data_IF_170238406067
#
_entry.id   IF_170238406067
#
_cell.length_a   1.000
_cell.length_b   1.000
_cell.length_c   1.000
_cell.angle_alpha   90.00
_cell.angle_beta   90.00
_cell.angle_gamma   90.00
#
_symmetry.space_group_name_H-M   'P 1'
#
loop_
_entity.id
_entity.type
_entity.pdbx_description
1 polymer ?
#
# COMPACT_ATOMS: atom_id res chain seq x y z
N UNK A 1 -12.64 16.49 17.25
CA UNK A 1 -12.86 16.30 16.18
C UNK A 1 -12.02 15.07 15.24
N UNK A 2 -12.79 13.77 15.35
CA UNK A 2 -11.96 12.83 14.59
C UNK A 2 -11.66 13.18 12.75
N UNK A 3 -10.18 13.10 12.30
CA UNK A 3 -10.51 13.33 10.95
C UNK A 3 -11.45 12.41 10.40
N UNK A 4 -11.68 13.09 8.74
CA UNK A 4 -12.26 11.93 8.10
C UNK A 4 -11.54 11.49 7.00
N UNK A 5 -11.08 10.35 7.15
CA UNK A 5 -10.09 9.26 5.94
C UNK A 5 -10.89 9.25 4.55
N UNK A 6 -10.04 9.57 2.89
CA UNK A 6 -10.88 9.42 1.94
C UNK A 6 -10.88 8.00 2.14
N UNK A 7 -11.33 7.24 0.55
CA UNK A 7 -11.91 5.64 0.41
C UNK A 7 -10.12 5.32 0.61
N UNK A 8 -9.11 5.68 0.39
CA UNK A 8 -7.97 4.75 0.11
C UNK A 8 -7.57 4.53 1.85
N UNK A 9 -7.55 5.86 2.76
CA UNK A 9 -7.12 5.61 3.94
C UNK A 9 -7.93 4.71 4.40
N UNK A 10 -9.47 4.72 4.22
CA UNK A 10 -10.49 3.77 4.91
C UNK A 10 -10.12 2.24 4.34
N UNK A 11 -10.19 1.84 3.26
CA UNK A 11 -9.76 0.93 2.91
C UNK A 11 -8.49 0.19 3.60
N UNK A 12 -7.36 1.45 3.75
CA UNK A 12 -6.22 0.87 4.08
C UNK A 12 -6.22 0.49 5.57
N UNK A 13 -7.20 1.27 6.33
CA UNK A 13 -8.08 1.20 7.93
C UNK A 13 -8.33 -0.39 7.69
N UNK A 14 -9.32 -0.93 6.83
CA UNK A 14 -9.93 -2.38 6.94
C UNK A 14 -8.92 -3.35 6.36
N UNK A 15 -8.13 -2.96 6.18
CA UNK A 15 -6.37 -4.11 6.30
C UNK A 15 -5.86 -4.33 7.09
N UNK A 16 -5.61 -3.66 8.05
CA UNK A 16 -4.94 -3.47 9.44
C UNK A 16 -5.31 -5.08 10.36
N UNK A 17 -4.51 -5.68 10.73
CA UNK A 17 -5.24 -6.98 11.37
C UNK A 17 -5.86 -6.18 12.91
N UNK A 18 -7.01 -6.77 13.19
CA UNK A 18 -7.88 -6.18 14.10
C UNK A 18 -7.28 -6.25 15.56
N UNK A 19 -7.39 -5.85 16.55
CA UNK A 19 -7.15 -6.35 17.88
C UNK A 19 -5.19 -6.55 18.04
N UNK A 20 -4.70 -6.40 16.83
CA UNK A 20 -3.30 -6.38 16.64
C UNK A 20 -2.36 -5.03 16.81
N UNK A 21 -0.91 -4.77 17.04
CA UNK A 21 -0.06 -3.49 17.01
C UNK A 21 -0.29 -3.23 15.82
N UNK A 22 -0.11 -2.06 15.22
CA UNK A 22 0.26 -1.54 14.00
C UNK A 22 0.59 -0.16 13.94
N UNK A 23 1.40 0.09 12.66
CA UNK A 23 2.36 1.72 12.48
C UNK A 23 2.13 1.97 11.30
N UNK A 24 2.03 3.38 11.28
CA UNK A 24 1.32 4.33 10.09
C UNK A 24 3.04 4.67 9.94
N UNK A 25 3.53 4.36 8.52
CA UNK A 25 5.01 5.07 8.56
C UNK A 25 4.74 5.99 7.24
N UNK A 26 5.28 7.07 7.56
CA UNK A 26 5.08 8.32 6.32
C UNK A 26 3.83 8.89 7.07
N UNK A 27 3.51 9.03 8.15
CA UNK A 27 1.96 9.37 8.96
C UNK A 27 1.69 10.57 8.23
N UNK A 28 2.30 11.24 7.72
CA UNK A 28 2.33 12.95 7.61
C UNK A 28 1.10 13.64 8.66
N UNK A 29 0.01 14.19 8.31
CA UNK A 29 -0.61 14.75 9.18
C UNK A 29 -1.49 14.01 10.17
N UNK A 30 -1.01 12.56 10.48
CA UNK A 30 -1.36 11.59 11.49
C UNK A 30 -3.07 11.29 11.29
N UNK A 31 -3.97 11.48 10.24
CA UNK A 31 -4.98 11.05 10.29
C UNK A 31 -5.63 9.79 10.22
N UNK A 32 -4.70 8.59 9.69
CA UNK A 32 -4.94 7.33 9.72
C UNK A 32 -4.04 6.89 11.17
N UNK A 33 -3.58 7.41 11.77
CA UNK A 33 -3.15 7.37 12.97
C UNK A 33 -4.06 7.42 14.07
N UNK A 34 -4.89 8.65 13.79
CA UNK A 34 -5.29 9.21 14.98
C UNK A 34 -6.84 8.46 14.62
N UNK A 35 -7.20 7.91 13.39
CA UNK A 35 -8.85 6.70 13.64
C UNK A 35 -8.36 5.57 13.83
N UNK A 36 -7.32 4.95 13.32
CA UNK A 36 -6.86 4.02 14.34
C UNK A 36 -6.70 3.84 15.67
N UNK A 37 -6.20 4.63 16.76
CA UNK A 37 -5.88 5.19 17.69
C UNK A 37 -7.32 5.74 18.29
N UNK A 38 -8.13 6.65 17.82
CA UNK A 38 -9.27 6.69 18.45
C UNK A 38 -10.48 5.37 18.68
N UNK A 39 -10.36 4.09 17.36
CA UNK A 39 -10.79 2.96 17.83
C UNK A 39 -10.56 2.37 18.95
N UNK A 40 -9.86 2.82 19.06
CA UNK A 40 -9.47 1.87 20.77
C UNK A 40 -9.50 0.09 19.83
N UNK A 41 -9.69 -0.30 19.04
CA UNK A 41 -9.13 -1.48 18.73
C UNK A 41 -8.06 -2.03 17.94
N UNK A 42 -7.09 -1.33 18.84
CA UNK A 42 -5.37 -1.87 18.50
C UNK A 42 -4.74 -1.55 19.91
N UNK A 43 -4.11 -2.23 20.19
CA UNK A 43 -3.42 -2.26 21.82
C UNK A 43 -2.63 -1.14 21.51
N UNK A 44 -1.50 -1.47 20.61
CA UNK A 44 -0.54 0.31 20.43
C UNK A 44 -0.49 0.72 18.74
N UNK A 45 -1.05 2.17 18.67
CA UNK A 45 -0.42 2.59 17.43
C UNK A 45 0.03 3.49 17.10
N UNK A 46 1.38 3.25 16.24
CA UNK A 46 2.22 3.93 16.02
C UNK A 46 1.97 4.79 15.12
N UNK A 47 2.09 6.17 14.81
CA UNK A 47 2.51 7.13 13.58
C UNK A 47 3.44 7.27 13.81
N UNK A 48 4.79 6.96 12.57
CA UNK A 48 5.84 8.00 12.13
C UNK A 48 5.89 8.67 10.93
N UNK A 49 7.02 9.42 10.96
CA UNK A 49 7.27 10.56 9.45
C UNK A 49 8.73 10.61 9.84
N UNK A 50 9.76 10.73 9.12
CA UNK A 50 10.57 11.42 8.39
C UNK A 50 10.91 12.81 8.98
N UNK A 51 9.66 13.62 8.72
CA UNK A 51 10.24 15.62 8.84
C UNK A 51 9.79 15.75 10.47
N UNK A 52 10.27 16.92 11.33
CA UNK A 52 9.31 16.60 12.10
C UNK A 52 8.09 17.90 12.38
N UNK A 53 7.74 18.37 11.10
CA UNK A 53 6.98 19.30 10.26
C UNK A 53 5.48 18.28 10.43
N UNK A 54 5.46 17.36 9.66
CA UNK A 54 4.11 16.69 9.73
C UNK A 54 4.09 16.03 10.96
N UNK A 55 5.03 15.59 11.60
CA UNK A 55 4.94 14.68 12.79
C UNK A 55 4.45 15.71 14.03
N UNK A 56 4.74 16.99 14.14
CA UNK A 56 4.63 17.94 14.53
C UNK A 56 2.50 18.37 14.11
N UNK A 57 1.68 17.96 13.39
CA UNK A 57 0.53 18.01 12.93
C UNK A 57 -0.31 16.71 13.38
N UNK A 58 0.49 15.94 13.24
CA UNK A 58 -0.29 14.63 13.27
C UNK A 58 -0.03 14.42 15.11
N UNK A 59 0.71 15.58 15.72
CA UNK A 59 0.14 15.52 17.35
C UNK A 59 -0.95 16.19 17.29
N UNK A 60 -0.76 17.32 16.41
CA UNK A 60 -2.22 18.11 16.99
C UNK A 60 -3.41 17.56 16.53
N UNK A 61 -3.00 16.88 15.71
CA UNK A 61 -4.53 15.82 15.06
C UNK A 61 -5.20 14.90 16.00
N UNK A 62 -4.03 14.15 16.75
CA UNK A 62 -3.93 13.28 17.93
C UNK A 62 -4.83 14.34 18.71
N UNK A 63 -4.66 15.15 19.37
CA UNK A 63 -4.72 15.75 20.61
C UNK A 63 -6.60 16.43 20.19
N UNK A 64 -6.38 17.26 19.12
CA UNK A 64 -8.03 17.29 18.44
C UNK A 64 -9.20 16.05 18.58
N UNK A 65 -8.40 14.70 18.52
CA UNK A 65 -9.09 14.16 18.19
C UNK A 65 -9.34 13.18 19.48
N UNK A 66 -9.01 13.47 21.05
CA UNK A 66 -8.71 13.04 22.27
C UNK A 66 -8.28 11.73 22.47
N UNK A 67 -6.98 11.39 21.66
CA UNK A 67 -6.31 9.85 21.35
C UNK A 67 -5.06 9.97 21.67
N UNK A 68 -4.61 11.02 21.76
CA UNK A 68 -2.76 11.42 22.18
C UNK A 68 -2.38 9.96 22.70
N UNK A 69 -2.99 9.93 23.79
CA UNK A 69 -2.70 8.84 24.91
C UNK A 69 -3.03 7.45 24.61
N UNK A 70 -3.23 6.80 22.88
CA UNK A 70 -3.02 6.01 22.86
C UNK A 70 -2.53 5.74 21.28
N UNK A 71 -2.13 6.72 21.00
CA UNK A 71 -0.51 6.75 19.43
C UNK A 71 0.93 7.08 20.41
N UNK A 72 1.95 6.64 19.91
CA UNK A 72 3.32 7.29 19.87
C UNK A 72 3.99 7.79 18.53
N UNK A 73 3.96 8.96 18.53
CA UNK A 73 4.95 9.56 17.65
C UNK A 73 5.92 9.37 17.53
N UNK A 74 6.89 9.20 16.47
CA UNK A 74 8.50 8.47 16.06
C UNK A 74 9.06 9.25 14.95
N UNK A 75 9.40 9.74 15.21
CA UNK A 75 10.71 11.06 14.31
C UNK A 75 11.78 9.90 14.01
N UNK A 76 11.92 9.17 12.31
CA UNK A 76 12.78 9.04 11.54
C UNK A 76 12.42 8.51 10.37
N UNK A 77 13.85 7.71 9.76
CA UNK A 77 13.98 6.81 8.56
C UNK A 77 12.66 5.37 7.99
N UNK A 78 11.82 5.76 7.59
CA UNK A 78 11.00 4.33 7.47
C UNK A 78 10.68 3.38 8.19
N UNK A 79 11.36 2.18 8.17
CA UNK A 79 11.43 1.32 9.47
C UNK A 79 11.93 1.13 10.62
N UNK A 80 13.07 2.13 10.49
CA UNK A 80 14.34 2.46 11.73
C UNK A 80 13.37 2.94 12.42
N UNK A 81 12.93 3.38 12.96
CA UNK A 81 11.79 3.41 13.91
C UNK A 81 11.21 2.63 14.82
N UNK A 82 11.00 1.44 14.22
CA UNK A 82 10.34 -0.17 14.80
C UNK A 82 11.23 -0.84 14.99
N UNK A 83 11.01 -1.92 16.00
CA UNK A 83 11.93 -3.08 16.34
C UNK A 83 10.68 -4.44 15.77
N UNK A 84 12.06 -5.50 15.32
CA UNK A 84 11.48 -6.84 14.91
C UNK A 84 10.32 -7.27 15.57
N UNK A 85 9.27 -7.39 15.05
CA UNK A 85 7.79 -8.00 15.92
C UNK A 85 6.82 -6.93 16.99
N UNK A 86 7.76 -5.49 16.64
CA UNK A 86 7.03 -4.83 17.87
C UNK A 86 5.19 -4.59 17.09
N UNK A 87 5.48 -4.75 15.56
CA UNK A 87 3.98 -4.57 15.39
C UNK A 87 3.66 -5.61 14.12
N UNK A 88 2.34 -6.06 14.03
CA UNK A 88 1.80 -7.04 13.41
C UNK A 88 1.65 -6.15 11.92
N UNK A 89 1.31 -5.20 11.57
CA UNK A 89 0.66 -4.42 10.74
C UNK A 89 1.59 -3.41 10.39
N UNK A 90 2.15 -2.87 8.92
CA UNK A 90 2.68 -1.70 8.57
C UNK A 90 2.30 -0.97 7.70
N UNK A 91 1.39 0.12 7.53
CA UNK A 91 1.08 0.70 6.60
C UNK A 91 2.29 1.94 5.71
N UNK A 92 2.18 1.97 4.97
CA UNK A 92 2.34 2.74 3.44
C UNK A 92 2.09 3.16 2.87
N UNK A 93 0.93 4.46 3.81
CA UNK A 93 0.07 5.06 2.13
C UNK A 93 1.10 6.65 1.83
N UNK A 94 0.51 6.62 0.50
CA UNK A 94 1.02 7.65 -0.20
C UNK A 94 2.23 7.71 -0.71
N UNK A 95 3.28 6.92 -0.30
CA UNK A 95 4.26 6.78 -1.22
C UNK A 95 4.69 6.36 -2.07
N UNK A 96 5.69 6.34 -2.78
CA UNK A 96 5.48 5.83 -4.08
C UNK A 96 6.53 3.99 -4.07
N UNK A 97 6.11 3.58 -4.82
CA UNK A 97 6.64 2.03 -5.05
C UNK A 97 7.99 2.14 -4.81
N UNK A 98 8.47 2.57 -5.35
CA UNK A 98 10.42 2.36 -5.27
C UNK A 98 10.51 2.80 -3.93
N UNK A 99 10.07 3.99 -3.07
CA UNK A 99 10.46 4.33 -1.93
C UNK A 99 9.79 3.24 -0.86
N UNK A 100 9.00 2.49 -1.45
CA UNK A 100 7.98 1.27 -0.67
C UNK A 100 9.23 0.24 -0.60
N UNK A 101 9.87 -0.27 -1.61
CA UNK A 101 10.72 -1.48 -1.59
C UNK A 101 11.46 -1.15 -0.86
N UNK A 102 12.72 0.06 -1.06
CA UNK A 102 13.47 0.63 -0.45
C UNK A 102 13.60 0.58 0.98
N UNK A 103 12.44 1.32 1.60
CA UNK A 103 12.10 0.99 3.18
C UNK A 103 12.03 -0.38 3.21
N UNK A 104 11.59 -1.38 2.40
CA UNK A 104 11.72 -2.75 2.65
C UNK A 104 12.52 -3.15 3.41
N UNK A 105 13.79 -3.04 2.27
CA UNK A 105 14.61 -4.07 2.05
C UNK A 105 15.48 -3.37 2.67
N UNK A 106 15.82 -2.20 3.33
CA UNK A 106 16.64 -1.62 5.08
C UNK A 106 16.00 -2.28 6.29
N UNK A 107 14.59 -3.09 5.99
CA UNK A 107 14.61 -3.91 7.20
C UNK A 107 14.03 -5.04 6.59
N UNK A 108 15.71 -6.38 7.10
CA UNK A 108 15.31 -7.56 6.28
C UNK A 108 14.36 -8.66 6.84
N UNK A 109 13.75 -7.96 8.24
CA UNK A 109 13.01 -8.94 9.35
C UNK A 109 11.43 -8.80 8.55
N UNK A 110 11.21 -8.07 7.96
CA UNK A 110 9.79 -8.00 7.41
C UNK A 110 9.81 -8.88 6.16
N UNK A 111 10.49 -9.58 5.63
CA UNK A 111 10.77 -10.51 4.70
C UNK A 111 11.39 -11.77 5.31
N UNK A 112 10.64 -11.64 6.06
CA UNK A 112 10.92 -13.13 7.16
C UNK A 112 9.63 -13.98 7.17
N UNK A 113 10.10 -15.52 7.69
CA UNK A 113 8.70 -15.85 8.28
C UNK A 113 8.28 -15.46 9.70
N UNK A 114 6.67 -14.99 9.39
CA UNK A 114 6.19 -14.51 11.13
C UNK A 114 6.64 -13.07 10.79
N UNK A 115 6.82 -12.11 9.93
CA UNK A 115 7.16 -10.86 9.43
C UNK A 115 5.61 -10.67 9.89
N UNK A 116 5.64 -8.61 9.47
CA UNK A 116 4.15 -8.02 9.70
C UNK A 116 3.21 -8.17 8.39
N UNK A 117 2.24 -8.13 8.33
CA UNK A 117 1.35 -7.51 7.19
C UNK A 117 2.02 -5.96 6.48
N UNK A 118 2.23 -6.02 5.82
CA UNK A 118 2.60 -4.55 4.85
C UNK A 118 1.11 -4.38 3.94
N UNK A 119 0.35 -2.99 4.63
CA UNK A 119 -0.21 -2.62 3.80
C UNK A 119 -0.31 -1.37 3.11
N UNK A 120 -0.53 -0.77 1.83
CA UNK A 120 0.15 -0.50 0.97
C UNK A 120 -1.17 0.57 -0.20
N UNK A 121 -0.33 2.28 0.20
CA UNK A 121 -1.03 2.90 -0.58
C UNK A 121 -0.28 3.06 -2.22
N UNK A 122 0.11 2.48 -2.97
CA UNK A 122 1.53 3.21 -3.86
C UNK A 122 0.91 4.91 -4.52
N UNK A 123 1.22 5.75 -4.42
CA UNK A 123 1.02 6.46 -4.80
C UNK A 123 1.56 6.89 -6.59
N UNK A 124 2.54 6.31 -7.08
CA UNK A 124 2.80 5.83 -8.29
C UNK A 124 3.13 4.42 -8.55
N UNK A 125 3.00 3.53 -10.07
CA UNK A 125 3.72 2.49 -10.07
C UNK A 125 3.72 1.53 -9.42
N UNK A 126 2.40 1.18 -9.32
CA UNK A 126 1.73 0.29 -8.19
C UNK A 126 1.89 -1.04 -8.77
N UNK A 127 1.95 -1.10 -10.82
CA UNK A 127 2.12 -2.40 -11.39
C UNK A 127 3.66 -3.17 -11.46
N UNK A 128 4.73 -2.13 -10.41
CA UNK A 128 5.91 -2.30 -10.43
C UNK A 128 6.07 -2.48 -8.86
N UNK A 129 5.45 -2.23 -7.88
CA UNK A 129 5.27 -3.05 -6.51
C UNK A 129 4.64 -4.15 -6.62
N UNK A 130 3.45 -4.71 -7.14
CA UNK A 130 2.95 -5.83 -7.13
C UNK A 130 4.20 -7.00 -7.96
N UNK A 131 4.76 -6.20 -9.26
CA UNK A 131 6.03 -7.53 -9.61
C UNK A 131 7.07 -7.39 -8.50
N UNK A 132 8.11 -6.69 -8.16
CA UNK A 132 8.87 -6.77 -6.80
C UNK A 132 8.33 -7.26 -5.62
N UNK A 133 6.96 -7.54 -5.03
CA UNK A 133 6.12 -7.74 -3.87
C UNK A 133 6.35 -9.47 -4.24
N UNK A 134 5.93 -10.10 -5.46
CA UNK A 134 6.25 -11.44 -6.19
C UNK A 134 7.39 -11.64 -5.91
N UNK A 135 8.15 -11.07 -6.47
CA UNK A 135 9.69 -11.51 -7.06
C UNK A 135 10.52 -11.44 -5.87
N UNK A 136 9.54 -10.92 -4.67
CA UNK A 136 10.58 -11.21 -2.98
C UNK A 136 10.15 -12.06 -2.25
N UNK A 137 9.08 -12.92 -2.75
CA UNK A 137 8.42 -13.56 -1.79
C UNK A 137 6.98 -13.20 -1.14
N UNK A 138 6.36 -12.54 -1.34
CA UNK A 138 5.30 -11.94 -1.03
C UNK A 138 4.09 -12.27 -1.50
N UNK A 139 3.22 -12.75 -0.90
CA UNK A 139 1.60 -13.06 -1.18
C UNK A 139 1.04 -12.01 -1.13
N UNK A 140 -0.28 -11.67 -2.29
CA UNK A 140 -1.66 -10.91 -2.11
C UNK A 140 -2.31 -11.74 -1.54
N UNK A 141 -3.41 -10.88 0.17
CA UNK A 141 -4.04 -10.96 1.22
C UNK A 141 -5.20 -10.09 0.39
N UNK A 142 -4.89 -8.97 0.09
CA UNK A 142 -5.98 -8.30 0.10
C UNK A 142 -5.55 -7.21 -1.70
N UNK A 143 -6.12 -6.75 -2.92
CA UNK A 143 -5.43 -5.51 -3.81
C UNK A 143 -6.89 -5.26 -4.33
N UNK A 144 -7.50 -4.06 -3.38
CA UNK A 144 -8.42 -3.57 -3.60
C UNK A 144 -8.99 -2.45 -4.07
N UNK A 145 -9.28 -2.24 -4.99
CA UNK A 145 -9.54 -0.66 -6.27
C UNK A 145 -10.30 0.06 -5.65
N UNK A 146 -9.88 1.41 -5.43
CA UNK A 146 -10.69 2.17 -5.04
C UNK A 146 -10.77 3.54 -5.55
N UNK A 147 -11.75 4.36 -5.83
CA UNK A 147 -11.72 5.73 -5.62
C UNK A 147 -11.13 6.74 -4.74
N UNK A 148 -10.52 7.61 -5.37
CA UNK A 148 -10.52 8.88 -4.90
C UNK A 148 -10.24 10.50 -5.46
N UNK A 149 -10.53 11.38 -5.19
CA UNK A 149 -10.29 12.27 -5.94
C UNK A 149 -10.21 12.71 -7.46
N UNK A 150 -11.35 12.20 -8.02
CA UNK A 150 -11.28 11.19 -9.23
C UNK A 150 -10.35 10.57 -10.09
N UNK A 151 -9.47 9.54 -9.31
CA UNK A 151 -8.35 8.60 -9.92
C UNK A 151 -8.90 7.65 -8.88
N UNK A 152 -8.16 6.23 -9.77
CA UNK A 152 -8.00 4.77 -9.29
C UNK A 152 -6.86 4.53 -8.26
N UNK A 153 -6.82 4.24 -7.24
CA UNK A 153 -6.05 3.72 -6.68
C UNK A 153 -6.19 2.37 -6.50
N UNK A 154 -4.68 1.55 -6.33
CA UNK A 154 -5.24 -0.07 -5.40
C UNK A 154 -4.08 0.11 -4.15
N UNK A 155 -5.16 -0.27 -3.26
CA UNK A 155 -4.97 -0.61 -1.51
C UNK A 155 -4.73 -2.02 -1.75
N UNK A 156 -3.72 -2.50 -1.22
CA UNK A 156 -2.69 -3.44 -0.80
C UNK A 156 -2.67 -3.73 0.06
N UNK A 157 -2.92 -5.32 0.13
CA UNK A 157 -2.29 -6.13 1.75
C UNK A 157 -1.11 -6.97 1.16
N UNK A 158 -0.30 -7.46 1.80
CA UNK A 158 0.56 -8.51 1.53
C UNK A 158 2.00 -8.71 2.77
N UNK A 159 2.02 -10.40 2.43
CA UNK A 159 2.38 -11.23 3.43
C UNK A 159 4.26 -11.85 3.31
N UNK A 160 4.84 -11.80 3.56
CA UNK A 160 5.51 -12.91 3.10
C UNK A 160 5.43 -14.43 3.57
N UNK A 161 5.64 -14.81 2.53
CA UNK A 161 5.34 -15.98 2.24
C UNK A 161 6.65 -16.86 1.82
N UNK A 162 7.59 -16.39 1.27
CA UNK A 162 8.96 -17.25 0.52
C UNK A 162 8.89 -17.31 -0.78
N UNK A 163 6.94 -17.52 -0.93
CA UNK A 163 7.19 -17.78 -2.55
C UNK A 163 7.25 -16.67 -3.76
N UNK A 164 8.09 -17.46 -4.34
CA UNK A 164 9.00 -16.39 -5.64
C UNK A 164 7.73 -16.66 -6.90
N UNK A 165 7.23 -15.75 -7.20
CA UNK A 165 7.00 -15.89 -8.47
C UNK A 165 7.48 -14.83 -9.85
N UNK A 166 7.51 -15.23 -11.22
CA UNK A 166 7.63 -13.44 -11.54
C UNK A 166 6.46 -13.62 -12.82
N UNK A 167 5.75 -12.81 -12.81
CA UNK A 167 4.59 -11.79 -12.71
C UNK A 167 4.66 -11.48 -14.58
N UNK A 168 3.64 -11.78 -15.02
CA UNK A 168 3.05 -11.09 -16.51
C UNK A 168 3.09 -9.76 -16.32
N UNK A 169 2.65 -9.26 -17.57
CA UNK A 169 2.98 -7.77 -17.02
C UNK A 169 1.28 -7.28 -16.94
N UNK A 170 0.41 -8.46 -17.36
CA UNK A 170 -1.13 -8.13 -16.95
C UNK A 170 -1.19 -8.54 -15.54
N UNK A 171 -0.71 -9.55 -14.84
CA UNK A 171 -0.63 -9.35 -13.28
C UNK A 171 -0.20 -8.50 -12.85
N UNK A 172 0.76 -7.98 -12.87
CA UNK A 172 1.40 -6.91 -12.59
C UNK A 172 0.60 -5.50 -12.80
N UNK A 173 -0.49 -5.24 -13.61
CA UNK A 173 -1.15 -4.45 -13.83
C UNK A 173 -2.20 -4.29 -13.13
N UNK A 174 -3.04 -5.26 -13.24
CA UNK A 174 -4.44 -5.65 -12.80
C UNK A 174 -4.42 -6.23 -10.94
N UNK A 175 -3.42 -6.97 -11.19
CA UNK A 175 -3.28 -7.68 -9.36
C UNK A 175 -4.78 -8.52 -9.56
N UNK A 176 -5.06 -8.79 -8.30
CA UNK A 176 -6.12 -9.30 -7.72
C UNK A 176 -7.22 -7.97 -7.59
N UNK A 177 -7.16 -6.89 -8.29
CA UNK A 177 -8.40 -6.17 -8.41
C UNK A 177 -10.01 -6.63 -9.02
N UNK A 178 -9.49 -7.77 -9.75
CA UNK A 178 -10.87 -8.23 -10.86
C UNK A 178 -11.94 -9.24 -9.64
N UNK A 179 -11.41 -9.50 -8.06
CA UNK A 179 -11.88 -10.21 -7.37
C UNK A 179 -13.02 -9.20 -6.24
N UNK A 180 -12.99 -7.44 -6.88
CA UNK A 180 -13.44 -6.89 -5.89
C UNK A 180 -14.81 -6.47 -7.03
N UNK A 181 -16.07 -5.82 -6.72
CA UNK A 181 -17.03 -5.05 -7.38
C UNK A 181 -16.37 -3.92 -8.37
N UNK A 182 -15.71 -3.41 -7.72
CA UNK A 182 -14.77 -1.93 -8.25
C UNK A 182 -13.72 -2.69 -9.28
N UNK A 183 -13.64 -3.82 -9.59
CA UNK A 183 -12.67 -4.19 -10.27
C UNK A 183 -12.39 -3.97 -12.12
N UNK A 184 -13.81 -4.13 -12.19
CA UNK A 184 -14.06 -3.93 -13.94
C UNK A 184 -13.51 -2.63 -14.10
N UNK A 185 -14.01 -1.76 -12.99
CA UNK A 185 -14.06 0.23 -13.32
C UNK A 185 -12.08 0.31 -13.08
N UNK A 186 -11.75 -0.34 -12.77
CA UNK A 186 -10.00 -0.02 -11.99
C UNK A 186 -8.94 -0.41 -13.57
N UNK A 187 -9.87 -1.83 -14.13
CA UNK A 187 -9.43 -2.79 -15.20
C UNK A 187 -9.51 -1.46 -16.43
N UNK A 188 -10.40 -1.14 -16.41
CA UNK A 188 -10.93 -0.44 -17.90
C UNK A 188 -9.99 1.10 -17.82
N UNK A 189 -9.60 1.82 -15.90
CA UNK A 189 -8.89 2.80 -16.20
C UNK A 189 -7.55 2.52 -16.68
N UNK A 190 -7.13 1.49 -16.62
CA UNK A 190 -5.53 1.08 -16.54
C UNK A 190 -5.69 0.68 -18.20
N UNK A 191 -6.40 0.00 -18.63
CA UNK A 191 -6.66 -0.38 -20.08
C UNK A 191 -6.61 0.78 -20.81
N UNK A 192 -6.95 1.86 -20.42
CA UNK A 192 -7.32 3.43 -21.40
C UNK A 192 -6.08 4.00 -21.20
N UNK A 193 -4.88 3.33 -20.56
CA UNK A 193 -3.87 4.57 -20.56
C UNK A 193 -3.04 3.13 -20.80
N UNK A 194 -3.04 2.29 -22.03
CA UNK A 194 -1.89 1.23 -21.83
C UNK A 194 -1.60 1.58 -23.50
N UNK A 195 -2.52 2.29 -24.55
CA UNK A 195 -1.81 2.91 -25.93
C UNK A 195 -0.94 4.46 -25.69
N UNK A 196 -0.77 4.69 -25.01
CA UNK A 196 0.30 5.41 -24.22
C UNK A 196 1.69 5.16 -23.97
N UNK A 197 1.23 3.82 -22.74
CA UNK A 197 2.16 3.34 -22.25
C UNK A 197 3.56 2.34 -23.48
N UNK A 198 2.30 2.39 -24.38
CA UNK A 198 2.64 1.19 -25.45
C UNK A 198 4.10 1.71 -26.55
N UNK A 199 3.85 3.01 -26.76
CA UNK A 199 4.18 3.79 -27.02
C UNK A 199 6.16 4.13 -26.83
N UNK A 200 5.95 3.46 -25.31
CA UNK A 200 7.33 3.74 -24.79
C UNK A 200 7.98 2.45 -24.70
N UNK A 201 7.38 1.07 -25.39
CA UNK A 201 8.26 0.41 -25.59
C UNK A 201 8.37 -0.37 -26.35
N UNK A 202 9.69 -1.31 -26.71
CA UNK A 202 10.25 -1.49 -28.43
C UNK A 202 9.48 -2.76 -28.66
N UNK A 203 8.90 -2.52 -30.18
CA UNK A 203 8.57 -3.06 -30.82
C UNK A 203 9.35 -4.84 -31.25
N UNK A 204 8.55 -5.73 -30.91
CA UNK A 204 8.46 -7.17 -30.97
C UNK A 204 9.28 -7.85 -29.79
N UNK A 205 9.29 -7.16 -28.70
CA UNK A 205 8.97 -7.91 -27.34
C UNK A 205 7.76 -8.40 -27.23
N UNK A 206 8.35 -9.12 -26.28
CA UNK A 206 7.34 -9.75 -25.58
C UNK A 206 6.08 -9.15 -24.42
N UNK A 207 6.70 -8.10 -24.25
CA UNK A 207 5.98 -7.17 -23.44
C UNK A 207 5.08 -6.02 -23.96
N UNK A 208 5.42 -5.73 -25.72
CA UNK A 208 4.55 -5.41 -26.27
C UNK A 208 3.81 -6.26 -26.88
N UNK A 209 3.63 -7.32 -27.44
CA UNK A 209 2.47 -8.34 -27.51
C UNK A 209 1.42 -8.28 -26.80
N UNK A 210 1.96 -8.51 -25.16
CA UNK A 210 1.34 -8.64 -23.94
C UNK A 210 0.29 -7.37 -24.34
N UNK A 211 0.75 -6.07 -24.52
CA UNK A 211 0.17 -4.98 -24.25
C UNK A 211 -0.71 -4.85 -25.41
N UNK A 212 -0.02 -4.99 -26.69
CA UNK A 212 -1.20 -5.41 -27.62
C UNK A 212 -1.92 -6.22 -27.90
N UNK A 213 -1.90 -7.04 -27.35
CA UNK A 213 -3.45 -8.08 -26.92
C UNK A 213 -4.22 -7.69 -25.76
N UNK A 214 -3.91 -6.91 -25.04
CA UNK A 214 -4.42 -6.10 -24.06
C UNK A 214 -5.30 -5.20 -25.11
N UNK A 215 -4.84 -4.53 -25.23
CA UNK A 215 -5.27 -3.20 -26.17
C UNK A 215 -6.62 -4.23 -27.30
N UNK A 216 -6.44 -4.75 -27.90
CA UNK A 216 -7.31 -5.36 -28.69
C UNK A 216 -8.46 -5.90 -27.85
N UNK A 217 -8.55 -6.23 -27.03
CA UNK A 217 -9.85 -6.68 -25.98
C UNK A 217 -9.73 -8.09 -26.15
N UNK A 218 -8.44 -8.89 -26.80
CA UNK A 218 -8.33 -10.34 -26.71
C UNK A 218 -7.12 -11.26 -25.62
N UNK A 219 -8.17 -11.22 -24.57
CA UNK A 219 -7.75 -11.67 -23.37
C UNK A 219 -8.56 -13.28 -23.46
N UNK A 220 -7.82 -14.41 -23.98
CA UNK A 220 -8.76 -15.25 -23.56
C UNK A 220 -8.66 -15.70 -22.29
N UNK A 221 -10.24 -16.13 -21.48
CA UNK A 221 -11.11 -16.10 -20.07
C UNK A 221 -10.35 -17.41 -20.04
#
# INVERSE_FOLDING_TARGET
MLPTLDARLSAAAELVRPGEPVADIGCDHGKLTAVLAASGKYPKVIGADLRPGPLAKAEQTLEYAGCKDRAELRLGDGLSVLSPGEVSTIVLAGVSAQTTWEIIEKAPWVSAPGGPRLVMVPATRHSDLRRWLWEHGFAFVADRPVQAAGRWYAVMAAEYTGEVKTPTFQECLFGLTGQWPEGEGYAAWQKAKLPRLRLGVPDGTELAKEMDELIKGESKA
#
